data_IF_646641613543
#
_entry.id   IF_646641613543
#
_cell.length_a   1.000
_cell.length_b   1.000
_cell.length_c   1.000
_cell.angle_alpha   90.00
_cell.angle_beta   90.00
_cell.angle_gamma   90.00
#
_symmetry.space_group_name_H-M   'P 1'
#
loop_
_entity.id
_entity.type
_entity.pdbx_description
1 polymer ?
#
# COMPACT_ATOMS: atom_id res chain seq x y z
N UNK A 1 -10.32 -17.80 -0.88
CA UNK A 1 -9.31 -16.29 -0.63
C UNK A 1 -9.55 -15.96 -0.55
N UNK A 2 -9.30 -14.77 0.41
CA UNK A 2 -9.51 -13.54 1.18
C UNK A 2 -8.79 -12.38 0.66
N UNK A 3 -9.34 -11.62 -0.09
CA UNK A 3 -9.28 -10.10 -1.01
C UNK A 3 -8.83 -8.88 -0.30
N UNK A 4 -7.64 -8.56 -0.63
CA UNK A 4 -7.43 -7.49 0.24
C UNK A 4 -6.76 -6.14 -0.71
N UNK A 5 -7.45 -5.24 -0.68
CA UNK A 5 -7.22 -3.57 -1.60
C UNK A 5 -5.91 -2.95 -1.19
N UNK A 6 -5.10 -3.03 -1.28
CA UNK A 6 -3.61 -1.82 -0.90
C UNK A 6 -3.84 -0.80 -1.70
N UNK A 7 -3.64 0.26 -1.43
CA UNK A 7 -2.50 1.92 -1.54
C UNK A 7 -1.93 1.84 -1.25
N UNK A 8 -0.88 2.43 -2.20
CA UNK A 8 0.62 3.03 -1.98
C UNK A 8 0.72 4.35 -2.26
N UNK A 9 1.03 5.26 -1.57
CA UNK A 9 0.68 6.39 -0.86
C UNK A 9 2.26 7.22 -0.63
N UNK A 10 2.03 8.37 -1.03
CA UNK A 10 3.45 8.62 -0.78
C UNK A 10 3.93 9.93 -1.66
N UNK A 11 4.96 10.78 -1.77
CA UNK A 11 5.40 11.85 -2.68
C UNK A 11 5.96 11.51 -3.95
N UNK A 12 5.84 12.16 -4.84
CA UNK A 12 6.82 11.98 -6.08
C UNK A 12 8.73 11.51 -5.61
N UNK A 13 8.41 10.31 -6.65
CA UNK A 13 10.49 10.06 -6.53
C UNK A 13 10.59 9.16 -5.24
N UNK A 14 9.67 8.93 -4.33
CA UNK A 14 10.02 7.88 -3.04
C UNK A 14 10.14 6.95 -3.15
N UNK A 15 10.09 6.36 -4.52
CA UNK A 15 10.44 4.70 -4.46
C UNK A 15 8.72 4.08 -4.30
N UNK A 16 7.60 4.58 -4.43
CA UNK A 16 6.62 3.82 -4.31
C UNK A 16 6.65 2.38 -5.49
N UNK A 17 6.59 2.78 -6.59
CA UNK A 17 6.38 1.67 -7.38
C UNK A 17 7.84 0.98 -7.54
N UNK A 18 8.55 1.38 -7.45
CA UNK A 18 10.21 0.26 -7.37
C UNK A 18 9.60 -0.46 -6.17
N UNK A 19 8.94 0.05 -4.84
CA UNK A 19 8.84 -1.28 -4.13
C UNK A 19 7.28 -2.07 -4.70
N UNK A 20 6.90 -1.48 -5.12
CA UNK A 20 5.25 -2.68 -5.71
C UNK A 20 6.10 -3.54 -7.20
N UNK A 21 6.76 -2.82 -7.87
CA UNK A 21 7.15 -3.80 -8.75
C UNK A 21 8.26 -4.91 -8.18
N UNK A 22 9.03 -4.39 -7.49
CA UNK A 22 9.97 -5.35 -7.00
C UNK A 22 8.77 -6.55 -6.03
N UNK A 23 7.88 -6.15 -5.25
CA UNK A 23 7.23 -6.90 -4.24
C UNK A 23 6.51 -8.09 -5.23
N UNK A 24 6.05 -7.79 -6.93
CA UNK A 24 5.04 -7.81 -7.48
C UNK A 24 6.11 -9.10 -8.22
N UNK A 25 7.03 -8.66 -9.35
CA UNK A 25 7.32 -9.28 -10.03
C UNK A 25 8.69 -9.80 -9.81
N UNK A 26 9.42 -9.41 -8.89
CA UNK A 26 10.90 -9.91 -8.19
C UNK A 26 11.85 -9.05 -8.60
N UNK A 27 11.74 -8.28 -9.65
CA UNK A 27 12.56 -7.02 -10.35
C UNK A 27 12.42 -5.65 -9.82
N UNK A 28 14.19 -5.11 -9.81
CA UNK A 28 13.80 -4.18 -9.33
C UNK A 28 14.08 -2.87 -10.39
N UNK A 29 13.61 -1.79 -10.76
CA UNK A 29 13.78 -0.93 -12.18
C UNK A 29 14.52 0.22 -11.62
N UNK A 30 15.38 0.39 -12.30
CA UNK A 30 16.08 1.32 -12.10
C UNK A 30 15.57 2.82 -12.66
N UNK A 31 14.97 2.82 -14.17
CA UNK A 31 14.82 3.85 -14.66
C UNK A 31 13.18 4.23 -13.81
N UNK A 32 13.11 5.36 -13.77
CA UNK A 32 12.08 6.18 -13.38
C UNK A 32 10.70 6.28 -14.07
N UNK A 33 10.05 6.05 -14.54
CA UNK A 33 8.61 6.27 -15.19
C UNK A 33 7.74 6.43 -14.43
N UNK A 34 7.63 7.74 -14.68
CA UNK A 34 6.39 8.31 -13.74
C UNK A 34 5.18 7.67 -13.83
N UNK A 35 4.67 6.50 -12.70
CA UNK A 35 3.37 6.10 -12.70
C UNK A 35 2.85 6.92 -12.99
N UNK A 36 1.47 6.93 -13.62
CA UNK A 36 -0.08 7.84 -13.63
C UNK A 36 -1.13 7.17 -12.54
N UNK A 37 -1.45 5.81 -12.39
CA UNK A 37 -1.99 4.56 -11.56
C UNK A 37 -1.82 3.77 -12.03
N UNK A 38 -1.21 2.27 -11.49
CA UNK A 38 -1.13 1.02 -11.94
C UNK A 38 -1.61 0.19 -10.76
N UNK A 39 -2.15 -1.08 -11.52
CA UNK A 39 -2.95 -1.67 -10.62
C UNK A 39 -2.48 -3.35 -10.93
N UNK A 40 -1.99 -3.51 -9.41
CA UNK A 40 -1.20 -5.46 -9.50
C UNK A 40 -2.02 -6.17 -8.75
N UNK A 41 -1.92 -7.58 -9.13
CA UNK A 41 -2.63 -8.70 -8.34
C UNK A 41 -1.13 -9.50 -7.78
N UNK A 42 -1.40 -9.79 -6.83
CA UNK A 42 -0.45 -11.05 -6.41
C UNK A 42 -1.27 -12.04 -5.41
N UNK A 43 -1.05 -12.70 -5.88
CA UNK A 43 -1.36 -13.95 -4.42
C UNK A 43 -0.20 -14.26 -3.46
N UNK A 44 -0.27 -14.47 -1.99
CA UNK A 44 0.58 -14.47 -0.99
C UNK A 44 0.32 -15.46 0.04
N UNK A 45 0.96 -16.04 0.62
CA UNK A 45 0.87 -16.48 2.16
C UNK A 45 1.33 -16.07 3.21
N UNK A 46 -0.22 -15.87 3.91
CA UNK A 46 0.31 -14.52 5.28
C UNK A 46 -0.27 -15.47 6.26
N UNK A 47 0.44 -16.15 7.27
CA UNK A 47 -0.11 -16.26 8.25
C UNK A 47 -0.62 -17.80 7.78
N UNK A 48 0.41 -19.14 6.67
CA UNK A 48 -0.51 -20.09 6.61
C UNK A 48 -1.64 -20.35 5.55
N UNK A 49 -2.81 -18.79 5.40
CA UNK A 49 -3.74 -18.42 4.64
C UNK A 49 -3.09 -17.65 3.25
N UNK A 50 -3.72 -18.47 1.89
CA UNK A 50 -3.81 -17.73 0.82
C UNK A 50 -4.69 -17.04 0.63
N UNK A 51 -4.02 -15.75 0.20
CA UNK A 51 -5.08 -14.32 0.12
C UNK A 51 -4.44 -13.63 -1.02
N UNK A 52 -5.34 -12.68 -1.69
CA UNK A 52 -5.17 -12.02 -3.00
C UNK A 52 -4.97 -10.99 -2.86
N UNK A 53 -3.72 -10.22 -3.16
CA UNK A 53 -3.61 -8.74 -2.93
C UNK A 53 -3.73 -8.19 -3.91
N UNK A 54 -4.64 -6.80 -4.10
CA UNK A 54 -4.96 -5.89 -5.16
C UNK A 54 -4.33 -4.71 -4.62
N UNK A 55 -3.40 -4.73 -5.54
CA UNK A 55 -2.25 -3.10 -5.08
C UNK A 55 -2.64 -2.21 -6.41
N UNK A 56 -2.94 -1.09 -5.73
CA UNK A 56 -2.78 0.23 -6.51
C UNK A 56 -1.47 1.20 -6.02
N UNK A 57 -0.71 1.56 -7.12
CA UNK A 57 0.11 1.86 -7.30
C UNK A 57 -0.30 3.53 -7.65
N UNK A 58 0.42 4.81 -6.88
CA UNK A 58 -0.58 6.24 -7.44
C UNK A 58 0.90 6.97 -7.72
N UNK A 59 0.64 7.77 -8.50
CA UNK A 59 1.37 9.09 -8.98
C UNK A 59 1.72 10.01 -7.16
N UNK A 60 2.82 10.50 -7.06
CA UNK A 60 2.90 11.16 -5.77
C UNK A 60 1.66 12.61 -5.65
N UNK A 61 1.25 12.90 -7.14
CA UNK A 61 0.16 14.14 -6.83
C UNK A 61 -1.14 13.67 -6.79
N UNK A 62 -1.25 12.10 -7.16
CA UNK A 62 -3.10 11.47 -6.45
C UNK A 62 -3.29 11.41 -5.32
N UNK A 63 -2.76 12.19 -4.36
CA UNK A 63 -2.63 11.90 -2.92
C UNK A 63 -3.73 12.26 -1.91
N UNK A 64 -4.05 13.47 -2.66
CA UNK A 64 -5.27 14.60 -2.42
C UNK A 64 -6.28 13.90 -2.49
N UNK A 65 -6.65 13.25 -3.88
CA UNK A 65 -8.26 12.93 -4.35
C UNK A 65 -8.46 11.40 -3.72
N UNK A 66 -7.18 10.51 -3.96
CA UNK A 66 -7.08 9.33 -3.04
C UNK A 66 -7.71 9.13 -1.80
N UNK A 67 -7.24 10.03 -0.68
CA UNK A 67 -7.35 9.63 0.75
C UNK A 67 -8.97 10.41 0.59
N UNK A 68 -9.46 11.44 0.05
CA UNK A 68 -10.66 11.71 -0.10
C UNK A 68 -12.12 10.14 -0.66
N UNK A 69 -11.17 9.37 -1.78
CA UNK A 69 -12.04 8.14 -2.13
C UNK A 69 -11.93 7.67 -1.22
N UNK A 70 -10.94 7.11 -0.19
CA UNK A 70 -10.77 6.34 0.64
C UNK A 70 -11.63 6.24 1.80
N UNK A 71 -11.65 8.19 2.32
CA UNK A 71 -12.12 8.67 3.38
C UNK A 71 -14.20 7.99 3.28
N UNK A 72 -14.16 8.28 1.82
CA UNK A 72 -15.95 8.19 1.89
C UNK A 72 -16.12 6.59 1.35
N UNK A 73 -15.15 5.98 0.72
CA UNK A 73 -15.84 4.39 1.02
C UNK A 73 -15.16 3.28 2.24
N UNK A 74 -14.76 4.23 3.41
CA UNK A 74 -14.45 4.02 4.91
C UNK A 74 -14.69 5.30 5.79
N UNK A 75 -16.01 5.77 5.76
CA UNK A 75 -16.23 6.57 6.89
C UNK A 75 -15.23 6.00 8.59
N UNK A 76 -14.98 6.90 9.37
CA UNK A 76 -14.61 6.35 10.37
C UNK A 76 -15.35 5.97 11.36
N UNK A 77 -15.38 5.03 11.51
CA UNK A 77 -16.65 4.09 12.93
C UNK A 77 -16.42 3.73 14.36
N UNK A 78 -15.85 4.98 14.59
CA UNK A 78 -15.69 5.17 16.15
C UNK A 78 -14.25 5.89 16.63
N UNK A 79 -14.11 6.97 16.50
CA UNK A 79 -13.08 7.47 17.58
C UNK A 79 -12.84 6.35 19.09
N UNK A 80 -12.19 6.18 19.00
CA UNK A 80 -11.76 5.21 20.78
C UNK A 80 -10.87 5.94 21.03
N UNK A 81 -10.92 7.72 22.10
CA UNK A 81 -9.93 8.06 23.10
C UNK A 81 -9.35 7.24 23.46
N UNK A 82 -7.92 6.77 23.15
CA UNK A 82 -6.93 6.21 24.13
C UNK A 82 -5.78 6.96 24.22
N UNK A 83 -5.75 7.80 25.52
CA UNK A 83 -4.29 7.75 26.16
C UNK A 83 -3.18 6.90 25.94
N UNK A 84 -1.95 7.13 25.90
CA UNK A 84 -0.84 6.36 26.28
C UNK A 84 -0.24 5.81 25.37
N UNK A 85 0.43 6.39 25.36
CA UNK A 85 2.25 5.84 25.71
C UNK A 85 2.88 4.40 24.53
N UNK A 86 3.95 4.58 23.53
CA UNK A 86 4.83 3.87 22.91
C UNK A 86 4.48 2.47 22.82
N UNK A 87 4.57 1.52 22.23
CA UNK A 87 6.21 0.65 21.48
C UNK A 87 5.67 0.63 19.56
N UNK A 88 6.79 1.10 19.07
CA UNK A 88 6.98 0.47 18.21
C UNK A 88 7.75 -0.87 17.85
N UNK A 89 6.76 -1.75 17.36
CA UNK A 89 7.47 -3.07 17.62
C UNK A 89 8.29 -3.60 15.85
N UNK A 90 9.84 -3.37 15.73
CA UNK A 90 10.30 -3.30 14.69
C UNK A 90 10.41 -4.53 13.97
N UNK A 91 9.72 -4.72 13.13
CA UNK A 91 9.41 -5.84 12.21
C UNK A 91 10.83 -5.65 11.03
N UNK A 92 12.03 -6.61 11.27
CA UNK A 92 13.05 -6.61 10.65
C UNK A 92 12.69 -6.92 9.62
N UNK A 93 12.41 -6.32 8.17
CA UNK A 93 12.08 -6.75 6.68
C UNK A 93 13.37 -8.06 6.29
N UNK A 94 13.40 -9.16 6.51
CA UNK A 94 15.04 -9.61 5.92
C UNK A 94 14.52 -9.71 4.17
#
# INVERSE_FOLDING_TARGET
MREYKIVVLGSGGVGKSALTVQFVQGIFVEKYDPTIEDSYRKQVEVDGQQCMLEILDTAGTVFYDLVRQINRRYPESGKRQGHGSKKCCGCNIM
#
